data_IF_570050988754
#
_entry.id   IF_570050988754
#
_cell.length_a   1.000
_cell.length_b   1.000
_cell.length_c   1.000
_cell.angle_alpha   90.00
_cell.angle_beta   90.00
_cell.angle_gamma   90.00
#
_symmetry.space_group_name_H-M   'P 1'
#
loop_
_entity.id
_entity.type
_entity.pdbx_description
1 polymer ?
#
# COMPACT_ATOMS: atom_id res chain seq x y z
N UNK A 1 36.36 32.35 -0.48
CA UNK A 1 37.07 32.76 0.69
C UNK A 1 35.76 31.92 1.75
N UNK A 2 36.76 31.07 2.50
CA UNK A 2 35.60 30.24 3.75
C UNK A 2 35.50 31.34 5.40
N UNK A 3 34.99 31.74 4.38
CA UNK A 3 34.15 32.93 6.41
C UNK A 3 32.96 32.26 6.41
N UNK A 4 32.50 30.84 6.87
CA UNK A 4 31.31 31.37 7.58
C UNK A 4 31.72 30.52 8.98
N UNK A 5 31.35 30.92 9.65
CA UNK A 5 31.09 30.85 11.22
C UNK A 5 31.09 29.38 12.00
N UNK A 6 31.17 28.39 10.96
CA UNK A 6 31.30 26.61 11.37
C UNK A 6 32.62 26.38 11.15
N UNK A 7 32.80 25.72 12.80
CA UNK A 7 34.22 24.76 12.09
C UNK A 7 34.35 23.48 11.66
N UNK A 8 35.23 23.67 10.30
CA UNK A 8 35.34 22.32 9.52
C UNK A 8 35.61 21.10 9.90
N UNK A 9 35.75 20.05 9.72
CA UNK A 9 36.11 19.00 10.17
C UNK A 9 36.19 18.14 8.47
N UNK A 10 37.60 17.48 8.54
CA UNK A 10 37.98 16.62 7.54
C UNK A 10 38.50 14.99 7.61
N UNK A 11 38.22 14.11 7.01
CA UNK A 11 38.67 12.92 7.15
C UNK A 11 39.91 12.94 7.57
N UNK A 12 40.78 13.21 6.72
CA UNK A 12 42.27 13.06 7.03
C UNK A 12 43.23 13.66 8.39
N UNK A 13 42.04 15.25 8.92
CA UNK A 13 42.75 15.87 10.12
C UNK A 13 41.66 15.21 11.52
N UNK A 14 41.00 14.48 11.22
CA UNK A 14 40.07 14.54 12.54
C UNK A 14 40.02 12.90 12.55
N UNK A 15 40.60 12.50 14.17
CA UNK A 15 40.59 10.86 15.12
C UNK A 15 38.96 10.81 15.22
N UNK A 16 38.81 9.36 14.59
CA UNK A 16 37.16 9.02 14.32
C UNK A 16 36.19 9.69 13.76
N UNK A 17 36.63 10.08 13.02
CA UNK A 17 35.67 11.32 12.11
C UNK A 17 34.75 10.26 11.49
N UNK A 18 34.55 8.89 11.43
CA UNK A 18 32.82 8.08 11.01
C UNK A 18 32.05 8.10 12.24
N UNK A 19 32.41 8.18 13.25
CA UNK A 19 31.89 8.15 14.68
C UNK A 19 31.14 9.33 14.95
N UNK A 20 31.41 10.77 14.30
CA UNK A 20 30.93 11.52 14.64
C UNK A 20 29.16 11.73 14.68
N UNK A 21 28.48 12.20 15.78
CA UNK A 21 27.07 12.11 15.72
C UNK A 21 26.62 13.43 14.53
N UNK A 22 26.46 13.09 13.55
CA UNK A 22 25.70 13.73 12.24
C UNK A 22 24.17 13.84 12.46
N UNK A 23 24.00 15.18 12.45
CA UNK A 23 22.83 15.99 12.81
C UNK A 23 21.80 15.10 11.09
N UNK A 24 20.52 15.19 11.52
CA UNK A 24 19.53 14.81 10.29
C UNK A 24 19.40 13.40 9.55
N UNK A 25 20.02 11.99 10.48
CA UNK A 25 21.26 10.88 10.03
C UNK A 25 21.89 11.72 8.99
N UNK A 26 22.64 12.19 8.42
CA UNK A 26 23.67 12.62 7.85
C UNK A 26 23.03 13.20 6.17
N UNK A 27 21.38 13.40 6.63
CA UNK A 27 21.32 14.38 5.08
C UNK A 27 21.41 15.77 5.42
N UNK A 28 21.54 16.71 3.96
CA UNK A 28 21.72 17.75 3.77
C UNK A 28 20.96 18.53 4.70
N UNK A 29 21.47 19.23 5.19
CA UNK A 29 20.85 20.33 6.23
C UNK A 29 20.42 21.45 5.22
N UNK A 30 20.95 21.98 3.78
CA UNK A 30 20.50 23.08 3.25
C UNK A 30 19.74 22.57 2.56
N UNK A 31 19.47 21.51 1.66
CA UNK A 31 18.36 21.24 0.81
C UNK A 31 17.26 20.32 1.81
N UNK A 32 17.27 20.16 3.02
CA UNK A 32 16.29 19.67 4.00
C UNK A 32 15.66 21.40 4.17
N UNK A 33 16.05 22.18 4.50
CA UNK A 33 15.48 23.49 5.03
C UNK A 33 15.05 24.12 3.88
N UNK A 34 15.07 23.60 2.27
CA UNK A 34 14.46 24.45 1.14
C UNK A 34 12.71 24.18 1.32
N UNK A 35 12.48 24.94 0.46
CA UNK A 35 10.62 24.04 0.67
C UNK A 35 10.15 22.79 -0.23
N UNK A 36 11.01 23.06 -1.12
CA UNK A 36 11.02 21.30 -1.31
C UNK A 36 11.50 19.81 -0.58
N UNK A 37 11.46 20.10 0.66
CA UNK A 37 12.23 19.28 1.22
C UNK A 37 12.96 17.95 0.80
N UNK A 38 13.93 18.10 0.15
CA UNK A 38 14.77 17.42 -0.54
C UNK A 38 15.66 16.07 0.28
N UNK A 39 15.69 15.06 0.86
CA UNK A 39 15.95 14.11 1.42
C UNK A 39 17.35 13.88 0.28
N UNK A 40 18.30 14.39 0.37
CA UNK A 40 19.61 14.31 0.08
C UNK A 40 20.70 13.97 0.93
N UNK A 41 21.23 12.81 0.80
CA UNK A 41 22.64 12.78 1.89
C UNK A 41 23.63 13.57 1.29
N UNK A 42 24.27 14.21 2.30
CA UNK A 42 25.44 15.17 2.54
C UNK A 42 26.66 14.12 2.29
N UNK A 43 27.47 14.76 1.33
CA UNK A 43 29.10 14.36 0.87
C UNK A 43 29.84 14.10 2.40
N UNK A 44 30.38 13.16 2.92
CA UNK A 44 31.47 13.52 4.49
C UNK A 44 32.71 13.78 3.39
N UNK A 45 32.84 13.27 2.22
CA UNK A 45 34.33 13.60 1.45
C UNK A 45 33.86 15.29 1.69
N UNK A 46 33.29 15.88 1.49
CA UNK A 46 33.86 17.61 1.65
C UNK A 46 33.77 17.66 2.93
N UNK A 47 33.51 17.29 4.05
CA UNK A 47 34.00 17.91 5.65
C UNK A 47 32.97 17.58 5.98
N UNK A 48 32.39 17.61 7.14
CA UNK A 48 31.17 18.05 8.21
C UNK A 48 31.61 19.38 8.90
N UNK A 49 30.46 20.02 9.02
CA UNK A 49 30.44 21.38 9.31
C UNK A 49 29.71 21.29 10.68
N UNK A 50 30.66 21.62 11.63
CA UNK A 50 29.81 21.88 13.25
C UNK A 50 29.18 23.58 13.40
N UNK A 51 28.62 23.77 14.05
CA UNK A 51 27.37 24.65 14.41
C UNK A 51 26.72 24.69 15.26
N UNK A 52 27.43 25.36 16.31
CA UNK A 52 26.56 25.21 17.69
C UNK A 52 26.41 23.95 18.69
N UNK A 53 27.58 23.55 18.54
CA UNK A 53 28.21 21.48 19.29
C UNK A 53 27.26 20.73 18.02
N UNK A 54 26.75 20.85 17.29
CA UNK A 54 26.14 19.94 16.04
C UNK A 54 26.96 19.83 14.87
N UNK A 55 26.63 18.44 13.86
CA UNK A 55 27.72 18.43 13.59
C UNK A 55 26.30 17.94 12.20
N UNK A 56 26.41 18.61 10.93
CA UNK A 56 26.30 19.06 9.74
C UNK A 56 26.95 18.29 8.53
N UNK A 57 26.11 17.32 7.41
CA UNK A 57 26.74 17.28 6.30
C UNK A 57 26.15 17.62 5.62
N UNK A 58 26.68 18.35 4.21
CA UNK A 58 26.14 19.15 2.90
C UNK A 58 26.65 18.20 2.16
N UNK A 59 25.65 18.36 0.54
CA UNK A 59 26.24 18.35 -0.26
C UNK A 59 26.91 18.69 -1.46
N UNK A 60 27.11 19.95 -1.48
CA UNK A 60 28.10 21.23 -1.97
C UNK A 60 29.10 21.62 -1.07
N UNK A 61 29.89 22.20 -0.92
CA UNK A 61 31.06 23.69 -0.24
C UNK A 61 29.82 24.91 -0.08
N UNK A 62 29.65 24.80 -1.26
CA UNK A 62 28.45 26.37 -1.57
C UNK A 62 27.01 25.90 -0.48
N UNK A 63 26.63 25.01 -0.40
CA UNK A 63 25.42 24.67 0.37
C UNK A 63 25.43 24.85 2.00
N UNK A 64 27.10 24.28 2.74
CA UNK A 64 27.79 24.83 3.69
C UNK A 64 28.03 26.31 4.30
N UNK A 65 28.33 26.56 3.21
CA UNK A 65 28.22 28.01 3.18
C UNK A 65 27.01 29.24 3.22
N UNK A 66 26.30 28.98 2.61
CA UNK A 66 24.87 29.38 2.48
C UNK A 66 24.15 28.68 3.93
N UNK A 67 24.02 27.39 4.05
CA UNK A 67 23.24 27.25 5.56
C UNK A 67 24.28 27.94 7.04
N UNK A 68 25.66 27.85 7.07
CA UNK A 68 26.09 29.16 7.76
C UNK A 68 25.88 30.47 8.05
N UNK A 69 25.64 31.13 6.60
CA UNK A 69 25.18 32.87 7.14
C UNK A 69 23.87 32.70 7.45
N UNK A 70 23.11 31.62 7.35
CA UNK A 70 21.49 31.58 7.45
C UNK A 70 21.21 30.16 8.60
N UNK A 71 22.80 29.93 9.74
CA UNK A 71 21.93 28.58 10.08
C UNK A 71 20.78 28.44 10.84
N UNK A 72 20.38 29.57 12.09
CA UNK A 72 18.97 29.45 12.89
C UNK A 72 17.92 29.45 12.02
N UNK A 73 17.88 30.23 10.63
CA UNK A 73 16.49 30.32 10.24
C UNK A 73 16.41 28.80 9.73
N UNK A 74 17.23 28.02 8.88
CA UNK A 74 16.93 26.96 8.37
C UNK A 74 16.51 25.76 9.70
N UNK A 75 17.46 25.66 10.19
CA UNK A 75 16.95 24.84 11.77
C UNK A 75 15.91 25.09 12.16
N UNK A 76 14.67 26.54 11.84
CA UNK A 76 13.64 26.54 12.52
C UNK A 76 13.01 26.02 11.25
N UNK A 77 13.32 26.41 10.27
CA UNK A 77 12.42 26.05 8.74
C UNK A 77 12.42 24.04 8.98
N UNK A 78 13.29 23.72 9.04
CA UNK A 78 13.44 22.12 9.21
C UNK A 78 12.43 21.54 10.48
N UNK A 79 12.42 22.38 11.50
CA UNK A 79 11.82 21.99 12.57
C UNK A 79 9.93 22.19 12.19
N UNK A 80 9.64 23.62 11.78
CA UNK A 80 8.51 23.56 11.17
C UNK A 80 7.95 22.65 10.54
N UNK A 81 8.85 22.30 9.62
CA UNK A 81 8.32 20.81 8.69
C UNK A 81 8.30 19.79 9.16
N UNK A 82 9.03 19.65 10.09
CA UNK A 82 8.83 17.83 10.61
C UNK A 82 7.52 18.29 11.40
N UNK A 83 7.33 19.38 11.56
CA UNK A 83 5.56 19.32 13.10
C UNK A 83 4.82 19.28 11.67
N UNK A 84 4.97 19.95 10.64
CA UNK A 84 3.90 19.37 8.66
C UNK A 84 3.52 17.76 8.99
N UNK A 85 4.87 17.23 8.94
CA UNK A 85 4.90 15.74 8.54
C UNK A 85 6.00 14.81 9.56
N UNK A 86 5.05 14.54 10.46
CA UNK A 86 5.13 13.87 11.53
C UNK A 86 6.29 12.92 11.31
N UNK A 87 6.55 11.62 9.94
CA UNK A 87 6.97 10.90 9.47
C UNK A 87 8.43 11.48 9.09
N UNK A 88 8.78 12.78 8.89
CA UNK A 88 10.31 13.35 9.41
C UNK A 88 10.87 13.53 10.19
N UNK A 89 9.81 13.36 11.44
CA UNK A 89 10.37 13.29 13.01
C UNK A 89 10.97 12.01 13.60
N UNK A 90 10.35 10.48 12.66
CA UNK A 90 11.19 9.51 13.02
C UNK A 90 12.34 9.63 12.37
N UNK A 91 12.35 9.70 11.04
CA UNK A 91 13.42 9.25 9.56
C UNK A 91 14.75 10.26 9.70
N UNK A 92 14.46 11.73 10.24
CA UNK A 92 15.35 12.31 11.02
C UNK A 92 15.63 12.69 12.23
N UNK A 93 15.56 11.75 12.97
CA UNK A 93 15.59 11.22 14.52
C UNK A 93 15.54 12.88 15.40
N UNK A 94 14.33 13.92 15.10
CA UNK A 94 14.19 14.84 15.51
C UNK A 94 13.38 14.73 16.73
N UNK A 95 13.67 13.47 17.75
CA UNK A 95 12.62 13.39 18.87
C UNK A 95 13.14 14.23 20.27
N UNK A 96 14.50 14.23 19.73
CA UNK A 96 14.99 14.98 21.04
C UNK A 96 14.97 16.50 21.31
N UNK A 97 14.79 17.30 19.81
CA UNK A 97 14.40 18.54 19.85
C UNK A 97 12.47 18.73 20.09
N UNK A 98 11.98 17.71 20.24
CA UNK A 98 10.53 18.11 20.28
C UNK A 98 10.08 17.40 21.72
N UNK A 99 10.89 16.51 22.57
CA UNK A 99 10.96 16.19 23.65
C UNK A 99 10.25 17.19 24.59
N UNK A 100 11.06 18.51 24.61
CA UNK A 100 10.91 19.56 25.86
C UNK A 100 9.74 20.01 25.23
N UNK A 101 8.91 19.85 24.37
CA UNK A 101 7.42 20.43 23.90
C UNK A 101 6.18 19.50 24.66
N UNK A 102 6.27 19.06 25.56
CA UNK A 102 5.54 18.35 26.51
C UNK A 102 5.15 19.06 27.18
N UNK A 103 5.62 20.47 27.46
CA UNK A 103 4.66 22.16 28.33
C UNK A 103 3.90 22.29 27.03
N UNK A 104 2.36 21.70 27.47
CA UNK A 104 1.30 22.28 26.66
C UNK A 104 1.38 24.07 26.77
N UNK A 105 1.38 24.51 25.93
CA UNK A 105 0.67 25.71 25.25
C UNK A 105 0.06 25.44 24.01
N UNK A 106 -1.33 25.21 24.25
CA UNK A 106 -2.17 26.22 23.15
C UNK A 106 -2.77 24.87 22.40
N UNK A 107 -2.08 23.63 22.65
CA UNK A 107 -2.88 22.06 21.69
C UNK A 107 -3.10 20.69 22.64
N UNK A 108 -4.11 21.82 23.57
CA UNK A 108 -5.10 20.83 24.72
C UNK A 108 -6.11 19.97 23.67
N UNK A 109 -6.35 19.70 22.27
CA UNK A 109 -7.58 18.90 21.97
C UNK A 109 -6.97 17.91 21.10
N UNK A 110 -5.58 17.42 20.89
CA UNK A 110 -5.31 16.21 20.27
C UNK A 110 -4.90 15.22 21.25
N UNK A 111 -5.79 14.77 22.07
CA UNK A 111 -5.29 13.95 23.16
C UNK A 111 -4.56 13.03 23.11
N UNK A 112 -2.85 13.12 23.01
CA UNK A 112 -2.09 12.01 23.17
C UNK A 112 -2.15 10.43 24.14
N UNK A 113 -3.07 9.79 23.21
CA UNK A 113 -3.34 8.48 23.44
C UNK A 113 -1.69 7.76 23.28
N UNK A 114 -1.31 7.35 24.40
CA UNK A 114 -0.11 6.51 24.54
C UNK A 114 -0.25 5.49 23.28
N UNK A 115 1.08 5.78 22.50
CA UNK A 115 0.79 4.57 21.12
C UNK A 115 0.62 3.12 21.93
N UNK A 116 -0.03 2.50 22.30
CA UNK A 116 -0.37 0.96 22.37
C UNK A 116 0.40 0.58 21.40
N UNK A 117 1.06 -0.70 21.11
CA UNK A 117 2.07 -1.25 20.56
C UNK A 117 0.86 -2.71 20.48
N UNK A 118 -0.17 -2.43 19.12
CA UNK A 118 -1.22 -3.97 19.29
C UNK A 118 -0.64 -4.44 18.04
N UNK A 119 -0.78 -6.23 18.30
CA UNK A 119 -0.62 -6.74 17.41
C UNK A 119 -1.31 -6.92 16.59
N UNK A 120 -1.32 -6.91 15.11
CA UNK A 120 -2.19 -7.30 13.62
C UNK A 120 -1.95 -8.55 13.37
N UNK A 121 -2.86 -9.27 13.41
CA UNK A 121 -3.10 -10.39 12.89
C UNK A 121 -3.54 -9.77 11.56
N UNK A 122 -3.04 -10.09 9.59
CA UNK A 122 -4.12 -10.37 8.71
C UNK A 122 -4.49 -11.41 8.56
N UNK A 123 -5.65 -11.86 8.58
CA UNK A 123 -5.91 -13.21 8.07
C UNK A 123 -6.32 -13.02 6.91
N UNK A 124 -5.19 -14.00 5.97
CA UNK A 124 -5.78 -13.97 4.11
C UNK A 124 -7.03 -14.80 4.00
N UNK A 125 -7.84 -13.57 3.34
CA UNK A 125 -9.35 -14.67 2.82
C UNK A 125 -8.94 -15.95 1.73
N UNK A 126 -9.28 -16.74 2.38
CA UNK A 126 -8.93 -18.31 1.93
C UNK A 126 -9.54 -18.39 0.21
N UNK A 127 -10.89 -17.69 -0.18
CA UNK A 127 -11.66 -17.36 -1.07
C UNK A 127 -12.02 -15.78 -1.60
N UNK A 128 -10.73 -14.91 -2.28
CA UNK A 128 -11.09 -14.02 -2.99
C UNK A 128 -12.27 -13.83 -3.66
N UNK A 129 -13.64 -13.15 -3.36
CA UNK A 129 -14.48 -12.91 -4.20
C UNK A 129 -14.27 -11.93 -5.54
N UNK A 130 -13.92 -12.49 -6.61
CA UNK A 130 -13.21 -11.55 -7.67
C UNK A 130 -14.61 -10.58 -8.19
N UNK A 131 -14.52 -9.25 -7.77
CA UNK A 131 -15.43 -8.30 -8.23
C UNK A 131 -15.49 -8.08 -9.78
N UNK A 132 -14.38 -8.40 -10.61
CA UNK A 132 -14.11 -7.95 -11.88
C UNK A 132 -13.79 -9.35 -12.94
N UNK A 133 -14.25 -10.09 -12.62
CA UNK A 133 -14.26 -11.40 -13.69
C UNK A 133 -14.61 -10.96 -15.29
N UNK A 134 -14.02 -10.78 -16.06
CA UNK A 134 -14.22 -10.35 -17.56
C UNK A 134 -14.16 -11.84 -18.33
N UNK A 135 -15.61 -12.04 -17.92
CA UNK A 135 -15.84 -13.30 -18.95
C UNK A 135 -15.63 -13.56 -20.43
N UNK A 136 -14.90 -12.34 -20.96
CA UNK A 136 -14.78 -12.09 -22.84
C UNK A 136 -13.47 -12.50 -22.66
N UNK A 137 -12.18 -12.31 -21.63
CA UNK A 137 -11.11 -12.20 -21.61
C UNK A 137 -10.44 -13.19 -22.19
N UNK A 138 -9.47 -13.44 -23.42
CA UNK A 138 -8.98 -13.85 -23.54
C UNK A 138 -7.04 -13.48 -24.05
N UNK A 139 -5.97 -14.78 -23.01
CA UNK A 139 -4.57 -14.21 -23.15
C UNK A 139 -4.16 -14.22 -25.11
N UNK A 140 -4.78 -15.44 -25.55
CA UNK A 140 -4.29 -16.11 -26.74
C UNK A 140 -4.77 -14.90 -27.76
N UNK A 141 -3.82 -14.59 -28.50
CA UNK A 141 -3.81 -13.71 -29.72
C UNK A 141 -4.44 -14.05 -30.60
N UNK A 142 -4.22 -15.70 -31.04
CA UNK A 142 -4.94 -16.10 -31.96
C UNK A 142 -6.22 -16.40 -31.68
N UNK A 143 -6.72 -16.50 -31.10
CA UNK A 143 -8.06 -16.72 -30.63
C UNK A 143 -8.38 -15.39 -31.22
N UNK A 144 -7.80 -14.40 -30.36
CA UNK A 144 -8.35 -12.59 -30.68
C UNK A 144 -8.45 -12.70 -32.11
N UNK A 145 -7.84 -12.54 -32.56
CA UNK A 145 -7.38 -12.85 -34.29
C UNK A 145 -8.89 -13.10 -34.71
N UNK A 146 -9.09 -14.65 -34.82
CA UNK A 146 -9.75 -15.49 -35.02
C UNK A 146 -11.49 -15.03 -34.89
N UNK A 147 -11.86 -14.46 -33.44
CA UNK A 147 -12.74 -13.75 -33.13
C UNK A 147 -13.46 -12.56 -33.74
N UNK A 148 -11.81 -11.48 -34.47
CA UNK A 148 -12.15 -10.73 -35.25
C UNK A 148 -12.68 -10.81 -36.19
N UNK A 149 -11.97 -11.60 -37.12
CA UNK A 149 -12.11 -11.69 -38.34
C UNK A 149 -13.64 -12.64 -38.45
N UNK A 150 -13.97 -13.23 -37.10
CA UNK A 150 -15.43 -13.97 -37.64
C UNK A 150 -16.65 -12.82 -37.58
N UNK A 151 -16.31 -11.65 -36.73
CA UNK A 151 -16.86 -10.32 -36.64
C UNK A 151 -16.86 -9.42 -38.08
N UNK A 152 -15.58 -9.51 -38.20
CA UNK A 152 -15.67 -8.46 -39.36
C UNK A 152 -16.84 -9.59 -41.02
N UNK A 153 -16.25 -10.66 -40.83
CA UNK A 153 -17.20 -11.56 -41.76
C UNK A 153 -18.73 -11.29 -41.37
N UNK A 154 -19.06 -11.29 -40.19
CA UNK A 154 -20.72 -10.89 -39.90
C UNK A 154 -20.81 -9.82 -40.14
N UNK A 155 -20.32 -8.79 -40.25
CA UNK A 155 -20.59 -7.28 -40.82
C UNK A 155 -20.85 -7.38 -41.99
N UNK A 156 -19.96 -8.05 -43.02
CA UNK A 156 -20.00 -8.06 -44.64
C UNK A 156 -20.66 -9.28 -44.97
N UNK A 157 -21.79 -10.27 -43.62
CA UNK A 157 -22.59 -10.82 -44.34
C UNK A 157 -24.36 -10.25 -44.21
N UNK A 158 -24.85 -9.32 -44.89
CA UNK A 158 -26.02 -8.72 -45.18
C UNK A 158 -27.03 -10.29 -44.81
N UNK A 159 -27.93 -10.64 -44.25
CA UNK A 159 -28.67 -11.38 -43.94
C UNK A 159 -30.06 -11.14 -45.65
N UNK A 160 -29.88 -11.96 -46.05
CA UNK A 160 -30.94 -11.77 -47.32
C UNK A 160 -32.09 -12.28 -46.51
N UNK A 161 -32.28 -13.20 -45.70
CA UNK A 161 -33.50 -13.49 -45.25
C UNK A 161 -34.65 -13.16 -44.74
N UNK A 162 -35.62 -12.38 -45.42
CA UNK A 162 -36.76 -12.00 -44.74
C UNK A 162 -37.39 -13.00 -44.15
N UNK A 163 -37.42 -13.30 -43.34
CA UNK A 163 -37.81 -13.79 -42.08
C UNK A 163 -38.65 -12.94 -40.79
N UNK A 164 -39.32 -12.43 -41.15
CA UNK A 164 -40.54 -11.35 -40.16
C UNK A 164 -40.80 -12.18 -39.50
N UNK A 165 -41.23 -11.46 -37.69
CA UNK A 165 -41.84 -12.19 -37.07
C UNK A 165 -43.57 -12.43 -37.30
N UNK A 166 -44.26 -12.11 -38.37
CA UNK A 166 -44.76 -12.60 -38.89
C UNK A 166 -45.14 -13.82 -39.62
N UNK A 167 -43.83 -14.71 -40.15
CA UNK A 167 -43.91 -15.71 -40.71
C UNK A 167 -43.84 -16.99 -39.89
N UNK A 168 -43.67 -17.04 -38.07
CA UNK A 168 -43.17 -17.77 -36.79
C UNK A 168 -44.55 -18.16 -36.93
N UNK A 169 -46.16 -17.77 -37.42
CA UNK A 169 -46.97 -18.68 -36.74
C UNK A 169 -47.46 -19.46 -38.06
N UNK A 170 -46.55 -19.74 -38.76
CA UNK A 170 -46.99 -20.63 -40.05
C UNK A 170 -46.69 -22.28 -39.97
N UNK A 171 -46.23 -22.71 -38.71
CA UNK A 171 -45.89 -24.02 -38.16
C UNK A 171 -46.66 -24.88 -37.16
N UNK A 172 -48.00 -25.89 -37.53
CA UNK A 172 -48.61 -26.51 -36.36
C UNK A 172 -47.48 -27.57 -36.39
N UNK A 173 -46.98 -27.67 -35.11
CA UNK A 173 -46.20 -28.23 -33.89
C UNK A 173 -47.41 -29.13 -33.41
N UNK A 174 -47.83 -29.76 -33.85
CA UNK A 174 -48.64 -31.01 -33.16
C UNK A 174 -47.33 -31.22 -31.72
N UNK A 175 -47.61 -31.31 -30.46
CA UNK A 175 -46.58 -31.62 -29.70
C UNK A 175 -47.14 -32.68 -28.94
N UNK A 176 -46.42 -33.77 -28.94
CA UNK A 176 -46.97 -35.41 -28.21
C UNK A 176 -46.32 -34.79 -26.95
N UNK A 177 -47.23 -35.29 -26.03
CA UNK A 177 -46.79 -35.08 -24.22
C UNK A 177 -46.41 -36.42 -23.72
N UNK A 178 -45.52 -37.16 -22.84
CA UNK A 178 -45.85 -38.13 -22.13
C UNK A 178 -45.82 -37.59 -20.26
N UNK A 179 -46.83 -37.98 -20.02
CA UNK A 179 -46.86 -37.66 -18.81
C UNK A 179 -45.93 -38.72 -17.62
N UNK A 180 -45.84 -38.09 -16.50
CA UNK A 180 -44.72 -39.40 -15.85
C UNK A 180 -45.67 -39.99 -15.11
N UNK A 181 -45.29 -41.72 -15.01
CA UNK A 181 -45.84 -42.45 -14.51
C UNK A 181 -45.91 -43.04 -12.85
N UNK A 182 -46.69 -42.91 -12.50
CA UNK A 182 -47.17 -42.92 -10.84
C UNK A 182 -46.22 -44.81 -10.35
N UNK A 183 -45.17 -43.89 -9.48
CA UNK A 183 -44.62 -45.49 -8.73
C UNK A 183 -44.85 -45.35 -7.77
N UNK A 184 -45.27 -46.66 -6.70
CA UNK A 184 -45.15 -46.78 -5.27
C UNK A 184 -44.34 -48.43 -5.31
N UNK A 185 -43.97 -47.43 -3.31
CA UNK A 185 -42.86 -48.27 -3.37
C UNK A 185 -42.74 -48.70 -1.62
N UNK A 186 -42.84 -50.11 -1.63
CA UNK A 186 -43.14 -50.59 -0.23
C UNK A 186 -41.85 -50.80 0.30
N UNK A 187 -41.62 -50.43 1.63
CA UNK A 187 -40.40 -50.57 3.06
C UNK A 187 -40.27 -51.86 3.54
N UNK A 188 -39.41 -53.09 3.70
CA UNK A 188 -39.34 -53.89 4.72
C UNK A 188 -39.70 -53.71 6.01
N UNK A 189 -40.77 -54.39 6.94
CA UNK A 189 -40.60 -54.35 8.42
C UNK A 189 -40.75 -55.62 8.90
N UNK A 190 -39.62 -55.51 9.52
CA UNK A 190 -39.03 -56.71 10.72
C UNK A 190 -39.87 -57.20 11.79
N UNK A 191 -40.11 -58.14 11.69
CA UNK A 191 -40.81 -58.52 13.18
C UNK A 191 -40.51 -59.82 14.19
N UNK A 192 -40.30 -59.42 15.54
CA UNK A 192 -39.88 -60.63 16.10
C UNK A 192 -40.76 -60.58 17.51
N UNK A 193 -40.55 -62.31 17.83
CA UNK A 193 -41.37 -62.62 18.63
C UNK A 193 -40.42 -63.13 19.50
N UNK A 194 -40.72 -62.74 21.25
CA UNK A 194 -40.03 -62.98 22.12
C UNK A 194 -40.81 -64.51 22.80
N UNK A 195 -39.95 -65.23 23.54
CA UNK A 195 -40.17 -66.16 24.16
C UNK A 195 -40.20 -66.34 25.25
N UNK A 196 -41.22 -66.67 26.16
CA UNK A 196 -41.09 -66.78 28.06
C UNK A 196 -40.05 -67.76 28.23
N UNK A 197 -39.33 -67.31 29.56
CA UNK A 197 -38.26 -67.14 30.23
C UNK A 197 -38.56 -67.89 31.83
N UNK A 198 -37.70 -69.26 32.01
CA UNK A 198 -38.21 -69.90 33.03
C UNK A 198 -38.08 -69.37 34.31
N UNK A 199 -39.04 -68.98 35.31
CA UNK A 199 -38.45 -68.41 36.77
C UNK A 199 -37.89 -69.40 37.29
N UNK A 200 -37.01 -68.86 38.03
CA UNK A 200 -36.18 -70.31 39.04
C UNK A 200 -36.75 -69.06 40.58
N UNK A 201 -37.93 -70.11 41.36
CA UNK A 201 -38.04 -69.66 43.04
C UNK A 201 -37.32 -69.73 43.75
#
# INVERSE_FOLDING_TARGET
>A
ERNADGSWYYKETTKNFDKLPLMYKGFCAYHLALQDFKLIHGDTRIGIVQINERYYAFTDPKAAVLFCRQSQKFIESIANNAKLNPELIQLLDLHNQFTSVTQYGDLAHVSAKPQMKADCGVQTDTHFQESNIVKGYEWNEWELRRKALKLANLRKRLTKSIQTNFSNFRRENVTQVYLPKDQYVQTKRDNYSNVPQPKIY
#
